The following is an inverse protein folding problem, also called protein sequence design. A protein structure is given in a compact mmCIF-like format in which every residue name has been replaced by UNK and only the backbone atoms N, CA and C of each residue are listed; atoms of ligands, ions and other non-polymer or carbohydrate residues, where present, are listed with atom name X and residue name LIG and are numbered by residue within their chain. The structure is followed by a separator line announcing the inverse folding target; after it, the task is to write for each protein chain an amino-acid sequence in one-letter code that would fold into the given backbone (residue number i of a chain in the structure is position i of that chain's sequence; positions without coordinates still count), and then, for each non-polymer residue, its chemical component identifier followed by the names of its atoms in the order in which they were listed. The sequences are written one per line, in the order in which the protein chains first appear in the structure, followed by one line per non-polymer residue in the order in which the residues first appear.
data_IF_547117752046
#
_entry.id   IF_547117752046
#
_cell.length_a   1.000
_cell.length_b   1.000
_cell.length_c   1.000
_cell.angle_alpha   90.00
_cell.angle_beta   90.00
_cell.angle_gamma   90.00
#
_symmetry.space_group_name_H-M   'P 1'
#
loop_
_entity.id
_entity.type
_entity.pdbx_description
1 polymer ?
#
# COMPACT_ATOMS: atom_id res chain seq x y z
N UNK A 1 26.12 -19.03 20.24
CA UNK A 1 24.88 -18.34 19.29
C UNK A 1 25.35 -17.41 18.40
N UNK A 2 25.81 -17.35 17.19
CA UNK A 2 26.28 -16.14 16.21
C UNK A 2 24.91 -15.59 16.03
N UNK A 3 24.96 -14.39 16.25
CA UNK A 3 24.55 -13.15 16.04
C UNK A 3 24.66 -12.83 14.55
N UNK A 4 24.24 -13.30 13.35
CA UNK A 4 24.29 -12.80 11.96
C UNK A 4 23.92 -11.11 12.51
N UNK A 5 24.97 -11.03 11.78
CA UNK A 5 25.28 -9.57 11.55
C UNK A 5 24.71 -8.81 10.32
N UNK A 6 23.00 -7.66 10.83
CA UNK A 6 22.66 -7.25 10.05
C UNK A 6 23.84 -6.84 9.07
N UNK A 7 23.85 -7.10 7.51
CA UNK A 7 24.52 -5.60 6.87
C UNK A 7 23.92 -4.27 6.73
N UNK A 8 24.65 -3.34 6.70
CA UNK A 8 23.93 -2.06 7.42
C UNK A 8 23.19 -1.69 5.70
N UNK A 9 21.89 -1.32 6.16
CA UNK A 9 21.06 -0.38 5.02
C UNK A 9 21.79 0.57 4.56
N UNK A 10 22.62 1.16 2.98
CA UNK A 10 22.87 2.12 3.05
C UNK A 10 22.04 3.22 3.10
N UNK A 11 22.68 4.35 3.13
CA UNK A 11 21.57 5.39 3.31
C UNK A 11 21.05 6.13 2.06
N UNK A 12 20.57 7.02 2.09
CA UNK A 12 19.85 7.66 1.16
C UNK A 12 20.97 8.27 -0.18
N UNK A 13 21.33 7.52 -1.22
CA UNK A 13 22.39 8.25 -1.94
C UNK A 13 21.97 9.19 -3.03
N UNK A 14 21.23 10.27 -2.54
CA UNK A 14 20.88 11.43 -3.61
C UNK A 14 21.29 11.76 -5.07
N UNK A 15 20.51 11.27 -5.71
CA UNK A 15 20.30 11.94 -7.08
C UNK A 15 20.55 13.71 -7.36
N UNK A 16 21.04 14.24 -8.35
CA UNK A 16 20.92 15.42 -8.41
C UNK A 16 19.96 15.71 -10.09
N UNK A 17 18.60 16.22 -9.89
CA UNK A 17 17.77 16.81 -11.37
C UNK A 17 18.90 17.93 -11.77
N UNK A 18 19.49 18.09 -13.03
CA UNK A 18 20.59 18.61 -13.78
C UNK A 18 18.84 19.79 -14.67
N UNK A 19 18.39 19.02 -15.03
CA UNK A 19 17.25 19.36 -15.69
C UNK A 19 15.70 18.50 -16.07
N UNK A 20 14.60 19.77 -15.75
CA UNK A 20 13.36 18.82 -16.08
C UNK A 20 12.94 19.68 -17.26
N UNK A 21 12.88 18.46 -18.24
CA UNK A 21 12.60 18.44 -19.83
C UNK A 21 11.23 18.64 -19.94
N UNK A 22 10.26 18.09 -19.13
CA UNK A 22 8.71 17.66 -19.20
C UNK A 22 7.62 17.48 -17.67
N UNK A 23 6.94 17.70 -17.40
CA UNK A 23 5.55 17.92 -16.72
C UNK A 23 4.40 17.92 -16.73
N UNK A 24 3.86 16.45 -16.16
CA UNK A 24 2.36 16.37 -16.19
C UNK A 24 1.88 15.92 -14.84
N UNK A 25 0.80 17.28 -14.39
CA UNK A 25 -0.01 16.77 -13.42
C UNK A 25 -1.66 16.13 -13.66
N UNK A 26 -1.67 15.25 -12.84
CA UNK A 26 -2.62 14.45 -12.54
C UNK A 26 -3.58 14.39 -11.35
N UNK A 27 -4.71 14.05 -11.05
CA UNK A 27 -5.25 14.08 -10.06
C UNK A 27 -4.36 14.18 -8.55
N UNK A 28 -3.68 13.12 -8.76
CA UNK A 28 -3.20 12.43 -6.70
C UNK A 28 -1.74 12.74 -7.53
N UNK A 29 -1.18 12.54 -8.67
CA UNK A 29 0.34 11.94 -9.07
C UNK A 29 0.47 13.12 -10.29
N UNK A 30 2.28 13.22 -10.04
CA UNK A 30 2.64 13.75 -11.47
C UNK A 30 3.85 13.05 -11.93
N UNK A 31 3.74 13.47 -13.81
CA UNK A 31 4.83 12.77 -13.82
C UNK A 31 5.77 13.47 -14.72
N UNK A 32 7.23 13.24 -14.42
CA UNK A 32 8.48 14.21 -14.46
C UNK A 32 9.10 13.57 -15.71
N UNK A 33 9.44 14.23 -16.50
CA UNK A 33 10.86 13.51 -17.13
C UNK A 33 12.02 14.50 -16.79
N UNK A 34 12.96 14.04 -16.35
CA UNK A 34 13.87 14.51 -15.77
C UNK A 34 15.26 14.20 -16.40
N UNK A 35 16.50 14.52 -16.64
CA UNK A 35 17.67 14.69 -16.43
C UNK A 35 19.11 14.42 -15.13
N UNK A 36 18.96 13.38 -14.42
CA UNK A 36 19.46 13.32 -12.92
C UNK A 36 21.26 13.42 -13.50
N UNK A 37 22.14 13.57 -12.64
CA UNK A 37 23.11 13.12 -12.32
C UNK A 37 23.48 11.94 -11.32
N UNK A 38 23.22 11.10 -11.48
CA UNK A 38 23.66 9.28 -10.75
C UNK A 38 24.69 9.87 -9.93
N UNK A 39 24.61 9.12 -8.69
CA UNK A 39 25.94 8.78 -7.50
C UNK A 39 27.04 8.57 -7.92
N UNK A 40 27.10 7.85 -9.07
CA UNK A 40 28.32 7.39 -9.49
C UNK A 40 28.89 8.43 -10.90
N UNK A 41 27.96 9.64 -11.38
CA UNK A 41 28.60 10.76 -11.90
C UNK A 41 28.09 10.49 -13.57
N UNK A 42 27.42 8.94 -13.44
CA UNK A 42 26.83 9.24 -14.82
C UNK A 42 25.44 10.12 -15.07
N UNK A 43 25.32 11.08 -16.02
CA UNK A 43 24.17 11.33 -16.64
C UNK A 43 23.19 10.52 -16.82
N UNK A 44 21.62 10.92 -16.88
CA UNK A 44 20.41 9.76 -17.37
C UNK A 44 19.37 10.76 -17.27
N UNK A 45 18.30 10.20 -18.73
CA UNK A 45 16.89 10.80 -18.67
C UNK A 45 16.18 9.67 -18.23
N UNK A 46 15.23 10.17 -17.12
CA UNK A 46 14.53 9.17 -16.46
C UNK A 46 12.89 9.69 -16.31
N UNK A 47 12.15 9.00 -16.62
CA UNK A 47 10.63 8.99 -16.35
C UNK A 47 10.28 8.83 -15.00
N UNK A 48 9.79 9.82 -13.98
CA UNK A 48 9.31 9.42 -12.44
C UNK A 48 7.89 9.75 -11.82
N UNK A 49 7.25 9.37 -11.92
CA UNK A 49 5.95 9.52 -11.29
C UNK A 49 6.38 9.84 -9.55
N UNK A 50 5.78 10.99 -9.42
CA UNK A 50 5.63 12.03 -7.92
C UNK A 50 4.30 11.60 -7.41
N UNK A 51 4.39 10.61 -6.42
CA UNK A 51 3.64 10.23 -5.39
C UNK A 51 3.32 10.84 -4.07
N UNK A 52 2.04 11.17 -3.53
CA UNK A 52 2.54 12.05 -2.16
C UNK A 52 2.89 10.78 -0.86
N UNK A 53 2.56 9.86 -1.54
CA UNK A 53 3.01 8.20 -0.74
C UNK A 53 1.09 7.81 -0.05
N UNK A 54 1.12 6.35 0.41
CA UNK A 54 -0.35 5.88 0.48
C UNK A 54 0.00 4.97 1.67
N UNK A 55 -1.18 4.60 2.64
CA UNK A 55 -1.60 4.01 3.66
C UNK A 55 -2.19 2.70 3.54
N UNK A 56 -1.92 1.56 4.02
CA UNK A 56 -2.19 0.46 3.90
C UNK A 56 -2.74 -0.33 5.23
N UNK A 57 -3.84 -1.16 5.34
CA UNK A 57 -4.36 -2.06 6.23
C UNK A 57 -4.99 -3.46 5.94
N UNK A 58 -4.16 -4.36 7.25
CA UNK A 58 -4.75 -5.59 6.54
C UNK A 58 -5.81 -5.60 8.02
N UNK A 59 -7.13 -5.60 7.83
CA UNK A 59 -7.76 -6.00 9.04
C UNK A 59 -8.41 -7.13 8.92
N UNK A 60 -8.47 -7.41 10.58
CA UNK A 60 -9.03 -9.08 10.55
C UNK A 60 -9.89 -8.85 12.02
N UNK A 61 -11.14 -9.31 11.65
CA UNK A 61 -11.91 -9.97 12.89
C UNK A 61 -11.92 -10.27 14.16
N UNK A 62 -12.53 -10.23 15.38
CA UNK A 62 -12.30 -11.05 16.65
C UNK A 62 -12.59 -12.55 16.46
N UNK A 63 -13.05 -13.02 14.85
CA UNK A 63 -13.50 -13.72 14.37
C UNK A 63 -12.47 -14.76 13.90
N UNK A 64 -11.35 -14.02 13.74
CA UNK A 64 -9.88 -14.07 12.72
C UNK A 64 -9.91 -14.01 11.25
N UNK A 65 -11.00 -13.71 10.52
CA UNK A 65 -11.62 -13.54 9.40
C UNK A 65 -10.73 -12.20 8.99
N UNK A 66 -10.01 -12.29 7.72
CA UNK A 66 -9.78 -10.70 7.28
C UNK A 66 -10.41 -10.33 6.43
N UNK A 67 -10.56 -8.97 6.13
CA UNK A 67 -11.76 -8.02 5.45
C UNK A 67 -10.74 -7.85 4.39
N UNK A 68 -11.26 -8.04 3.39
CA UNK A 68 -10.69 -7.77 1.76
C UNK A 68 -11.31 -6.81 1.15
N UNK A 69 -11.27 -6.31 -0.32
CA UNK A 69 -11.71 -5.61 -0.65
C UNK A 69 -11.85 -6.40 -2.29
N UNK A 70 -12.86 -6.20 -3.23
CA UNK A 70 -12.55 -6.53 -4.70
C UNK A 70 -12.82 -5.19 -5.29
N UNK A 71 -11.81 -4.44 -6.09
CA UNK A 71 -12.20 -3.49 -6.50
C UNK A 71 -11.66 -3.40 -8.45
N UNK A 72 -12.55 -2.59 -9.00
CA UNK A 72 -12.09 -2.05 -10.06
C UNK A 72 -10.94 -1.27 -10.25
N UNK A 73 -9.89 -1.44 -10.97
CA UNK A 73 -9.08 -0.95 -11.13
C UNK A 73 -8.54 -0.85 -13.01
N UNK A 74 -8.90 0.81 -13.02
CA UNK A 74 -8.86 0.88 -14.71
C UNK A 74 -7.35 0.85 -15.49
N UNK A 75 -6.30 1.09 -14.68
CA UNK A 75 -5.32 0.70 -15.38
C UNK A 75 -4.87 -0.70 -15.55
N UNK A 76 -5.53 -2.07 -15.12
CA UNK A 76 -5.71 -3.04 -15.11
C UNK A 76 -6.71 -3.65 -16.10
N UNK A 77 -8.12 -2.78 -16.31
CA UNK A 77 -9.26 -2.99 -16.56
C UNK A 77 -9.74 -3.84 -16.19
N UNK A 78 -9.31 -4.43 -15.10
CA UNK A 78 -10.26 -5.88 -14.07
C UNK A 78 -10.33 -5.14 -12.61
N UNK A 79 -11.04 -6.56 -11.95
CA UNK A 79 -11.12 -6.25 -9.99
C UNK A 79 -10.45 -7.29 -10.02
N UNK A 80 -9.15 -7.04 -8.74
CA UNK A 80 -8.33 -7.56 -8.23
C UNK A 80 -8.74 -7.15 -6.84
N UNK A 81 -8.20 -7.97 -5.92
CA UNK A 81 -8.27 -8.61 -4.58
C UNK A 81 -7.35 -7.46 -3.78
N UNK A 82 -7.61 -6.57 -2.93
CA UNK A 82 -6.63 -5.80 -2.11
C UNK A 82 -7.50 -5.74 -1.06
N UNK A 83 -6.08 -5.37 -0.40
CA UNK A 83 -6.64 -4.52 1.25
C UNK A 83 -7.25 -3.14 1.21
N UNK A 84 -8.04 -2.21 2.16
CA UNK A 84 -7.86 -1.20 2.11
C UNK A 84 -6.96 -0.33 2.32
N UNK A 85 -6.79 0.61 1.36
CA UNK A 85 -6.01 1.48 1.05
C UNK A 85 -5.92 2.75 0.94
N UNK A 86 -5.17 3.93 0.97
CA UNK A 86 -5.83 5.40 0.37
C UNK A 86 -4.49 6.18 0.16
N UNK A 87 -4.62 7.07 -0.93
CA UNK A 87 -3.28 8.30 -0.76
C UNK A 87 -3.56 8.95 0.10
N UNK A 88 -2.05 9.53 0.41
CA UNK A 88 -2.06 10.32 1.68
C UNK A 88 -2.58 11.85 1.40
N UNK A 89 -3.58 12.79 2.70
CA UNK A 89 -3.72 14.25 2.04
C UNK A 89 -2.70 14.90 2.54
N UNK A 90 -2.80 16.15 2.17
CA UNK A 90 -1.37 17.08 2.66
C UNK A 90 -2.15 17.15 3.96
N UNK A 91 -0.84 16.89 4.55
CA UNK A 91 -0.67 16.71 6.13
C UNK A 91 -1.27 15.82 6.94
N UNK A 92 -1.58 15.18 6.44
CA UNK A 92 -2.24 13.44 7.05
C UNK A 92 -1.26 12.77 7.34
N UNK A 93 -1.24 12.12 8.69
CA UNK A 93 -0.10 11.03 8.93
C UNK A 93 -1.04 9.72 8.38
N UNK A 94 -0.11 8.73 8.24
CA UNK A 94 -0.58 7.80 7.42
C UNK A 94 -1.10 6.22 8.13
N UNK A 95 -1.58 7.27 9.61
CA UNK A 95 -1.94 6.08 10.65
C UNK A 95 -3.82 7.32 10.63
N UNK A 96 -3.29 8.24 10.80
CA UNK A 96 -4.91 8.79 10.12
C UNK A 96 -5.60 8.73 9.07
N UNK A 97 -4.65 8.94 7.89
CA UNK A 97 -5.21 8.36 6.53
C UNK A 97 -5.72 6.91 6.72
N UNK A 98 -5.20 5.99 6.91
CA UNK A 98 -5.45 4.35 7.00
C UNK A 98 -6.90 4.34 7.52
N UNK A 99 -7.04 4.98 9.09
CA UNK A 99 -8.14 4.73 9.56
C UNK A 99 -9.49 5.43 9.13
N UNK A 100 -9.45 6.47 8.10
CA UNK A 100 -10.40 6.68 7.72
C UNK A 100 -10.69 6.21 6.36
N UNK A 101 -9.64 5.65 5.44
CA UNK A 101 -10.02 4.60 4.54
C UNK A 101 -10.66 3.18 4.74
N UNK A 102 -10.27 2.69 6.15
CA UNK A 102 -10.84 1.61 6.32
C UNK A 102 -11.86 1.58 6.87
N UNK A 103 -12.57 3.20 7.45
CA UNK A 103 -13.95 3.14 7.62
C UNK A 103 -14.68 3.34 6.18
N UNK A 104 -14.34 4.20 5.08
CA UNK A 104 -15.00 4.60 4.31
C UNK A 104 -14.65 3.63 2.96
N UNK A 105 -14.07 2.47 2.84
CA UNK A 105 -14.14 1.46 1.90
C UNK A 105 -14.52 0.64 2.38
N UNK A 106 -14.47 -0.26 3.72
CA UNK A 106 -14.56 -1.52 4.61
C UNK A 106 -16.12 -1.21 5.22
N UNK A 107 -16.06 -0.17 5.58
CA UNK A 107 -17.30 0.10 6.69
C UNK A 107 -17.10 -0.70 8.41
N UNK A 108 -15.81 -0.49 8.35
CA UNK A 108 -15.14 -0.78 10.00
C UNK A 108 -14.57 0.06 10.62
N UNK A 109 -14.18 0.30 11.91
CA UNK A 109 -13.09 0.81 12.16
C UNK A 109 -12.38 0.33 13.27
N UNK A 110 -11.19 0.27 13.83
CA UNK A 110 -10.74 -0.37 14.48
C UNK A 110 -10.13 0.20 16.06
N UNK A 111 -9.85 -0.89 16.95
CA UNK A 111 -9.11 -0.02 17.97
C UNK A 111 -7.44 0.14 18.26
N UNK A 112 -7.20 -1.51 17.58
CA UNK A 112 -5.54 -1.34 17.83
C UNK A 112 -5.27 -1.46 16.32
N UNK A 113 -3.79 -0.96 16.03
CA UNK A 113 -3.23 -0.67 14.90
C UNK A 113 -1.90 -0.72 15.46
N UNK A 114 -0.92 -1.53 15.03
CA UNK A 114 0.39 -2.52 14.67
C UNK A 114 0.78 -1.70 13.34
N UNK A 115 2.07 -1.12 13.56
CA UNK A 115 3.01 -1.01 12.44
C UNK A 115 3.65 -2.43 11.84
N UNK A 116 3.20 -2.34 10.33
CA UNK A 116 3.91 -3.72 9.57
C UNK A 116 5.18 -2.75 8.93
N UNK A 117 5.65 -1.56 8.64
CA UNK A 117 6.40 -1.11 8.09
C UNK A 117 6.27 -0.33 6.95
N UNK A 118 6.81 -0.33 6.19
CA UNK A 118 6.89 0.65 4.99
C UNK A 118 7.58 -0.29 3.51
N UNK A 119 6.68 -0.11 2.63
CA UNK A 119 7.08 -0.54 1.25
C UNK A 119 7.19 0.51 0.29
N UNK A 120 8.01 -0.02 -1.15
CA UNK A 120 8.26 0.76 -2.43
C UNK A 120 7.33 -0.32 -3.44
N UNK A 121 6.30 0.18 -4.01
CA UNK A 121 5.52 -0.33 -5.05
C UNK A 121 6.61 -0.56 -6.68
N UNK A 122 6.82 0.39 -7.12
CA UNK A 122 7.79 0.51 -7.87
C UNK A 122 8.66 1.44 -8.05
N UNK A 123 9.45 1.31 -7.61
CA UNK A 123 10.79 2.30 -6.89
C UNK A 123 11.89 2.56 -8.95
N UNK A 124 11.68 1.47 -9.86
CA UNK A 124 12.19 1.62 -10.68
C UNK A 124 11.72 3.03 -11.74
N UNK A 125 10.23 3.61 -10.73
CA UNK A 125 9.99 4.87 -11.95
C UNK A 125 9.12 5.71 -11.17
N UNK A 126 9.01 5.20 -9.84
CA UNK A 126 7.56 5.82 -8.99
C UNK A 126 8.68 6.15 -7.31
N UNK A 127 8.61 7.19 -6.96
CA UNK A 127 8.79 7.48 -5.83
C UNK A 127 7.98 7.43 -4.58
N UNK A 128 6.74 6.83 -4.66
CA UNK A 128 5.99 6.13 -3.87
C UNK A 128 6.25 5.39 -2.97
N UNK A 129 5.80 5.72 -1.50
CA UNK A 129 6.17 5.02 -0.03
C UNK A 129 5.21 4.44 0.16
N UNK A 130 4.26 2.90 0.25
CA UNK A 130 3.31 2.69 1.18
C UNK A 130 3.54 2.52 2.63
N UNK A 131 2.65 2.75 3.51
CA UNK A 131 2.91 2.40 4.75
C UNK A 131 2.07 1.43 5.43
N UNK A 132 2.71 0.01 6.08
CA UNK A 132 1.88 -0.86 6.07
C UNK A 132 1.13 -0.90 7.41
N UNK A 133 -0.11 -0.87 8.06
CA UNK A 133 -0.64 -1.44 9.35
C UNK A 133 -1.51 -2.79 9.20
N UNK A 134 -1.49 -3.24 10.31
CA UNK A 134 -2.50 -4.33 11.04
C UNK A 134 -3.44 -3.86 12.05
N UNK A 135 -4.82 -3.56 11.63
CA UNK A 135 -5.98 -3.48 12.09
C UNK A 135 -6.78 -4.60 12.77
N UNK A 136 -6.90 -4.37 14.17
CA UNK A 136 -7.48 -4.85 14.86
C UNK A 136 -7.89 -4.86 15.76
N UNK A 137 -9.10 -5.65 16.60
CA UNK A 137 -10.52 -4.98 17.69
C UNK A 137 -11.21 -4.27 16.85
N UNK A 138 -11.89 -5.10 15.37
CA UNK A 138 -12.85 -4.72 14.65
C UNK A 138 -14.40 -4.00 15.10
N UNK A 139 -14.59 -2.87 14.79
CA UNK A 139 -16.19 -2.74 14.95
C UNK A 139 -16.69 -2.70 13.50
N UNK A 140 -17.65 -3.29 13.08
CA UNK A 140 -18.48 -3.01 12.37
C UNK A 140 -19.50 -1.62 12.49
N UNK A 141 -19.58 -0.74 11.34
CA UNK A 141 -19.92 0.65 11.40
C UNK A 141 -21.51 0.26 11.45
N UNK A 142 -22.62 1.16 11.87
CA UNK A 142 -23.76 1.12 11.53
C UNK A 142 -24.23 1.95 10.31
N UNK A 143 -23.62 2.63 10.20
CA UNK A 143 -23.33 3.92 8.60
C UNK A 143 -22.30 4.00 8.15
N UNK A 144 -21.72 2.79 6.95
CA UNK A 144 -20.51 3.32 6.47
C UNK A 144 -20.47 4.70 5.64
N UNK A 145 -19.49 5.74 6.11
CA UNK A 145 -19.00 7.16 5.54
C UNK A 145 -19.14 7.14 4.02
N UNK A 146 -19.44 8.14 3.13
CA UNK A 146 -19.07 7.85 1.90
C UNK A 146 -17.65 8.25 1.07
N UNK A 147 -17.31 7.28 0.52
CA UNK A 147 -16.02 7.10 0.27
C UNK A 147 -16.19 7.67 -1.58
N UNK A 148 -14.67 7.97 -1.78
CA UNK A 148 -14.76 8.53 -3.44
C UNK A 148 -15.93 7.95 -4.29
N UNK A 149 -16.31 8.65 -4.98
CA UNK A 149 -17.65 8.67 -5.77
C UNK A 149 -17.27 7.93 -7.27
N UNK A 150 -15.85 7.65 -7.59
CA UNK A 150 -15.57 6.77 -8.78
C UNK A 150 -15.00 5.46 -7.79
N UNK A 151 -14.69 5.46 -6.78
CA UNK A 151 -15.06 3.77 -6.60
C UNK A 151 -15.64 2.65 -6.64
N UNK A 152 -15.67 1.72 -7.60
CA UNK A 152 -16.25 0.39 -7.30
C UNK A 152 -15.72 -0.77 -7.03
N UNK A 153 -16.23 -0.99 -5.30
CA UNK A 153 -15.65 -1.86 -3.87
C UNK A 153 -16.72 -2.33 -3.75
N UNK A 154 -16.75 -3.79 -3.36
CA UNK A 154 -17.34 -4.87 -3.19
C UNK A 154 -16.29 -5.31 -1.68
N UNK A 155 -16.69 -5.69 -0.59
CA UNK A 155 -16.10 -5.87 0.76
C UNK A 155 -16.55 -7.54 0.98
N UNK A 156 -15.22 -8.06 1.36
CA UNK A 156 -15.31 -9.60 1.39
C UNK A 156 -14.66 -9.94 3.09
N UNK A 157 -15.27 -10.70 3.04
CA UNK A 157 -14.51 -11.54 4.34
C UNK A 157 -14.25 -12.57 4.21
N UNK A 158 -12.84 -13.65 4.36
CA UNK A 158 -12.41 -14.38 4.06
C UNK A 158 -11.58 -15.06 5.31
N UNK A 159 -11.09 -16.38 5.17
CA UNK A 159 -10.31 -17.11 6.10
C UNK A 159 -8.83 -16.88 6.43
N UNK A 160 -7.83 -16.81 6.40
CA UNK A 160 -6.75 -16.60 6.19
C UNK A 160 -6.31 -17.53 5.20
N UNK A 161 -6.79 -18.86 5.92
CA UNK A 161 -6.62 -20.37 5.09
C UNK A 161 -6.57 -19.87 3.84
N UNK A 162 -7.87 -19.48 3.28
CA UNK A 162 -8.41 -19.32 1.77
C UNK A 162 -7.44 -17.88 0.93
N UNK A 163 -7.27 -17.01 1.88
CA UNK A 163 -6.51 -15.90 1.27
C UNK A 163 -5.26 -16.72 0.84
N UNK A 164 -4.56 -17.63 1.66
CA UNK A 164 -3.11 -18.31 1.56
C UNK A 164 -3.53 -18.86 0.11
N UNK A 165 -4.50 -19.90 0.61
CA UNK A 165 -4.55 -20.75 -0.76
C UNK A 165 -5.01 -19.84 -2.22
N UNK A 166 -5.63 -18.84 -2.53
CA UNK A 166 -5.34 -17.43 -3.24
C UNK A 166 -4.27 -17.10 -4.25
N UNK A 167 -3.53 -16.87 -2.68
CA UNK A 167 -2.50 -16.28 -2.99
C UNK A 167 -1.36 -17.46 -3.74
N UNK A 168 -1.46 -18.46 -3.47
CA UNK A 168 -0.28 -19.10 -4.24
C UNK A 168 -0.94 -20.54 -5.06
N UNK A 169 -2.10 -19.96 -5.45
CA UNK A 169 -2.90 -20.64 -7.03
C UNK A 169 -2.60 -19.56 -7.85
N UNK A 170 -2.72 -18.08 -7.67
CA UNK A 170 -2.88 -17.52 -8.59
C UNK A 170 -4.39 -17.23 -8.98
N UNK A 171 -5.33 -17.75 -8.98
CA UNK A 171 -6.63 -18.11 -9.02
C UNK A 171 -7.42 -16.46 -9.43
N UNK A 172 -7.10 -15.71 -8.90
CA UNK A 172 -7.65 -14.01 -8.44
C UNK A 172 -6.54 -13.10 -8.38
N UNK A 173 -6.48 -12.05 -8.89
CA UNK A 173 -5.32 -10.94 -9.28
C UNK A 173 -5.59 -10.15 -7.97
N UNK A 174 -4.55 -10.52 -7.32
CA UNK A 174 -4.11 -9.69 -6.50
C UNK A 174 -2.85 -8.18 -6.68
N UNK A 175 -2.48 -7.40 -6.00
CA UNK A 175 -1.47 -6.55 -6.18
C UNK A 175 -0.21 -7.00 -5.02
N UNK A 176 0.83 -6.12 -5.54
CA UNK A 176 1.95 -6.66 -4.67
C UNK A 176 2.02 -6.05 -3.38
N UNK A 177 1.31 -4.83 -2.86
CA UNK A 177 0.82 -4.00 -1.59
C UNK A 177 0.13 -5.60 -0.96
N UNK A 178 -0.60 -5.49 -1.24
CA UNK A 178 -1.57 -7.06 -0.41
C UNK A 178 -0.72 -8.16 0.12
N UNK A 179 -0.01 -8.70 -0.82
CA UNK A 179 0.31 -9.93 -0.49
C UNK A 179 1.86 -9.45 0.23
N UNK A 180 2.26 -8.66 0.08
CA UNK A 180 3.37 -7.86 1.07
C UNK A 180 3.19 -7.58 2.59
N UNK A 181 1.95 -6.86 2.86
CA UNK A 181 0.98 -7.15 3.93
C UNK A 181 0.60 -8.15 4.40
N UNK A 182 0.25 -8.83 3.82
CA UNK A 182 -0.28 -10.45 4.57
C UNK A 182 0.71 -11.01 5.07
N UNK A 183 1.60 -10.96 4.19
CA UNK A 183 2.99 -11.59 4.84
C UNK A 183 3.81 -11.41 5.54
N UNK A 184 3.77 -9.69 6.24
CA UNK A 184 4.52 -9.44 7.10
C UNK A 184 3.44 -9.16 8.47
N UNK A 185 1.63 -9.14 8.18
CA UNK A 185 1.08 -9.30 9.38
C UNK A 185 0.88 -10.78 9.53
N UNK A 186 1.23 -11.92 8.93
CA UNK A 186 1.66 -13.32 9.58
C UNK A 186 2.95 -13.29 9.86
N UNK A 187 3.74 -12.51 9.80
CA UNK A 187 5.04 -12.89 10.62
C UNK A 187 4.71 -12.27 12.05
N UNK A 188 4.37 -10.93 11.92
CA UNK A 188 3.70 -10.45 13.52
C UNK A 188 2.75 -11.32 14.28
N UNK A 189 2.15 -12.05 13.96
CA UNK A 189 0.79 -12.86 14.20
C UNK A 189 1.33 -14.33 14.42
N UNK A 190 2.49 -14.92 14.14
CA UNK A 190 3.36 -16.09 14.03
C UNK A 190 1.96 -16.69 13.45
N UNK A 191 1.31 -16.82 12.49
CA UNK A 191 1.03 -17.55 11.66
C UNK A 191 1.64 -18.22 10.86
N UNK A 192 1.54 -19.21 10.66
CA UNK A 192 2.25 -19.94 9.36
C UNK A 192 1.13 -20.60 8.45
#
# INVERSE_FOLDING_TARGET
MNKKKSMPIPGPEPSEIIETKACLDAKKIRFEINNFLLPNSMEGEFGIIRHPGAALAVPITDSGEVVILRQYRFACSRRILEFPAGTLELGESPLESIKREVQEESGYSAKRWDKLGEMLPCPGYSDETIHLFLARDLTKLEKKPEGDADEDIEVLKISPRKLNEIIASGEESLDGKTITAWFRACQLLNMR
#
